data_IF_685739953435
#
_entry.id   IF_685739953435
#
_cell.length_a   1.000
_cell.length_b   1.000
_cell.length_c   1.000
_cell.angle_alpha   90.00
_cell.angle_beta   90.00
_cell.angle_gamma   90.00
#
_symmetry.space_group_name_H-M   'P 1'
#
loop_
_entity.id
_entity.type
_entity.pdbx_description
1 polymer ?
#
# COMPACT_ATOMS: atom_id res chain seq x y z
N UNK A 1 -33.37 -31.44 -24.20
CA UNK A 1 -31.86 -31.06 -24.55
C UNK A 1 -31.53 -29.84 -24.79
N UNK A 2 -32.40 -29.00 -24.71
CA UNK A 2 -32.76 -27.42 -24.78
C UNK A 2 -32.61 -26.73 -23.82
N UNK A 3 -32.86 -26.79 -22.67
CA UNK A 3 -32.91 -26.74 -21.29
C UNK A 3 -31.49 -26.15 -20.40
N UNK A 4 -30.66 -27.38 -20.57
CA UNK A 4 -29.32 -27.33 -19.48
C UNK A 4 -28.70 -26.61 -20.80
N UNK A 5 -28.64 -26.59 -21.95
CA UNK A 5 -27.32 -25.72 -22.66
C UNK A 5 -27.93 -24.38 -22.18
N UNK A 6 -29.32 -23.92 -22.28
CA UNK A 6 -29.76 -22.17 -21.69
C UNK A 6 -29.22 -21.77 -20.22
N UNK A 7 -29.21 -22.73 -19.12
CA UNK A 7 -28.73 -22.74 -17.89
C UNK A 7 -27.25 -22.40 -17.57
N UNK A 8 -26.58 -23.04 -18.31
CA UNK A 8 -24.73 -22.90 -18.81
C UNK A 8 -24.25 -22.09 -19.52
N UNK A 9 -25.60 -21.12 -20.10
CA UNK A 9 -24.84 -19.92 -21.11
C UNK A 9 -24.90 -18.88 -20.17
N UNK A 10 -26.36 -18.67 -19.25
CA UNK A 10 -26.23 -17.67 -17.98
C UNK A 10 -25.54 -18.00 -16.82
N UNK A 11 -25.14 -19.13 -16.67
CA UNK A 11 -24.05 -19.42 -15.37
C UNK A 11 -22.16 -18.92 -16.07
N UNK A 12 -22.48 -19.21 -17.30
CA UNK A 12 -20.79 -18.44 -17.56
C UNK A 12 -20.93 -16.73 -18.03
N UNK A 13 -22.07 -16.08 -18.48
CA UNK A 13 -22.40 -14.77 -18.76
C UNK A 13 -22.50 -14.54 -16.96
N UNK A 14 -23.04 -14.67 -16.24
CA UNK A 14 -22.97 -14.38 -14.63
C UNK A 14 -21.63 -14.57 -14.17
N UNK A 15 -21.09 -15.72 -14.23
CA UNK A 15 -19.05 -15.31 -13.55
C UNK A 15 -18.75 -14.30 -14.56
N UNK A 16 -19.05 -14.39 -16.13
CA UNK A 16 -18.10 -13.23 -16.62
C UNK A 16 -18.46 -12.32 -15.86
N UNK A 17 -19.57 -11.53 -15.75
CA UNK A 17 -19.93 -10.08 -15.00
C UNK A 17 -19.28 -10.01 -13.96
N UNK A 18 -19.07 -10.97 -12.93
CA UNK A 18 -18.85 -11.00 -11.80
C UNK A 18 -16.83 -10.58 -11.73
N UNK A 19 -16.86 -11.12 -12.55
CA UNK A 19 -14.76 -11.42 -13.37
C UNK A 19 -15.14 -9.70 -13.70
N UNK A 20 -15.59 -9.00 -14.71
CA UNK A 20 -15.58 -7.97 -15.32
C UNK A 20 -15.99 -6.38 -14.05
N UNK A 21 -17.12 -6.96 -13.20
CA UNK A 21 -16.89 -5.96 -12.34
C UNK A 21 -16.08 -5.55 -11.11
N UNK A 22 -14.93 -6.41 -11.25
CA UNK A 22 -13.93 -6.26 -10.10
C UNK A 22 -12.71 -5.69 -10.18
N UNK A 23 -12.51 -4.33 -11.78
CA UNK A 23 -11.65 -3.44 -11.03
C UNK A 23 -12.08 -2.25 -10.57
N UNK A 24 -11.34 -1.72 -9.37
CA UNK A 24 -12.09 -0.94 -8.61
C UNK A 24 -11.74 0.51 -9.60
N UNK A 25 -12.29 1.23 -10.06
CA UNK A 25 -12.56 2.94 -10.59
C UNK A 25 -11.49 3.64 -10.06
N UNK A 26 -11.10 4.32 -10.63
CA UNK A 26 -9.69 5.57 -9.98
C UNK A 26 -10.38 6.11 -8.81
N UNK A 27 -11.51 6.45 -8.90
CA UNK A 27 -12.70 7.20 -8.31
C UNK A 27 -12.93 6.25 -6.51
N UNK A 28 -13.17 4.91 -7.02
CA UNK A 28 -13.00 4.22 -5.82
C UNK A 28 -12.05 4.11 -5.04
N UNK A 29 -10.43 4.28 -5.43
CA UNK A 29 -9.34 3.95 -4.80
C UNK A 29 -8.95 5.37 -4.50
N UNK A 30 -9.29 6.46 -4.84
CA UNK A 30 -9.21 7.50 -4.26
C UNK A 30 -10.01 8.07 -2.78
N UNK A 31 -11.40 7.30 -2.95
CA UNK A 31 -12.21 7.74 -1.88
C UNK A 31 -11.67 6.61 -0.42
N UNK A 32 -11.28 5.26 -1.20
CA UNK A 32 -10.55 4.50 0.20
C UNK A 32 -9.88 5.04 0.68
N UNK A 33 -8.37 6.04 -0.09
CA UNK A 33 -7.49 6.67 0.56
C UNK A 33 -7.87 7.55 1.37
N UNK A 34 -8.79 8.75 1.37
CA UNK A 34 -8.98 9.55 1.92
C UNK A 34 -9.61 9.41 3.37
N UNK A 35 -10.45 8.02 2.92
CA UNK A 35 -10.96 7.28 4.51
C UNK A 35 -9.94 6.49 5.52
N UNK A 36 -8.88 6.37 4.82
CA UNK A 36 -7.87 5.58 5.57
C UNK A 36 -6.85 6.30 6.36
N UNK A 37 -6.98 7.34 4.77
CA UNK A 37 -6.10 8.67 5.55
C UNK A 37 -6.62 9.32 7.35
N UNK A 38 -7.87 9.38 7.14
CA UNK A 38 -8.94 10.15 8.21
C UNK A 38 -8.48 9.24 9.22
N UNK A 39 -8.80 7.87 9.26
CA UNK A 39 -8.84 6.61 10.46
C UNK A 39 -7.84 6.63 10.91
N UNK A 40 -6.16 7.24 10.12
CA UNK A 40 -4.84 6.60 10.71
C UNK A 40 -4.53 7.87 11.05
N UNK A 41 -5.15 9.36 10.65
CA UNK A 41 -4.73 10.54 11.38
C UNK A 41 -5.33 10.09 12.87
N UNK A 42 -6.84 10.21 12.61
CA UNK A 42 -7.51 10.17 14.14
C UNK A 42 -6.73 9.14 15.52
N UNK A 43 -6.47 7.87 14.71
CA UNK A 43 -5.52 6.89 16.11
C UNK A 43 -4.40 7.06 16.13
N UNK A 44 -3.40 7.85 15.29
CA UNK A 44 -1.84 7.93 15.27
C UNK A 44 -1.99 9.56 16.07
N UNK A 45 -2.50 10.01 16.18
CA UNK A 45 -2.80 11.78 16.80
C UNK A 45 -1.55 12.22 15.80
N UNK A 46 -1.31 11.99 14.70
CA UNK A 46 -0.32 12.60 13.95
C UNK A 46 -0.97 14.46 13.59
N UNK A 47 0.65 14.79 13.45
CA UNK A 47 0.01 16.32 12.72
C UNK A 47 -0.72 16.45 10.99
N UNK A 48 -1.52 16.77 11.39
CA UNK A 48 -2.45 17.30 10.25
C UNK A 48 -1.06 17.86 8.99
N UNK A 49 -1.10 18.65 9.72
CA UNK A 49 0.16 19.13 7.90
C UNK A 49 1.23 18.50 7.61
N UNK A 50 1.48 17.81 8.40
CA UNK A 50 2.85 16.69 8.05
C UNK A 50 1.85 15.39 7.53
N UNK A 51 0.74 14.75 7.32
CA UNK A 51 0.24 13.93 6.61
C UNK A 51 -0.09 14.16 5.48
N UNK A 52 -0.55 15.82 5.14
CA UNK A 52 -0.73 16.33 3.95
C UNK A 52 0.23 16.47 3.14
N UNK A 53 1.34 17.14 3.76
CA UNK A 53 3.04 17.35 3.15
C UNK A 53 3.16 15.88 2.25
N UNK A 54 3.04 14.79 3.14
CA UNK A 54 3.46 13.21 3.06
C UNK A 54 2.84 12.80 2.30
N UNK A 55 1.98 12.90 1.67
CA UNK A 55 0.83 12.64 0.80
C UNK A 55 0.95 13.37 -0.57
N UNK A 56 1.33 14.80 -0.45
CA UNK A 56 1.88 15.84 -1.19
C UNK A 56 3.45 15.59 -2.36
N UNK A 57 4.02 15.44 -1.36
CA UNK A 57 5.62 15.06 -1.53
C UNK A 57 6.62 14.29 -1.23
N UNK A 58 5.81 12.83 -0.66
CA UNK A 58 6.41 11.63 0.02
C UNK A 58 7.08 11.91 0.74
N UNK A 59 7.99 12.88 1.64
CA UNK A 59 8.47 13.32 2.24
C UNK A 59 8.02 12.62 3.56
N UNK A 60 9.33 11.22 4.23
CA UNK A 60 8.98 10.47 5.51
C UNK A 60 9.47 11.17 6.54
N UNK A 61 8.32 11.30 7.85
CA UNK A 61 8.40 12.29 8.56
C UNK A 61 9.11 11.16 10.09
N UNK A 62 9.95 11.55 10.85
CA UNK A 62 10.76 10.83 12.38
C UNK A 62 10.03 11.19 13.02
N UNK A 63 9.10 11.57 13.39
CA UNK A 63 7.86 12.20 14.28
C UNK A 63 7.17 10.57 14.74
N UNK A 64 6.84 10.13 16.08
CA UNK A 64 6.55 9.18 17.02
C UNK A 64 5.18 9.04 16.43
N UNK A 65 4.09 10.00 16.48
CA UNK A 65 2.87 9.86 15.55
C UNK A 65 2.96 9.64 14.37
N UNK A 66 3.47 10.34 13.61
CA UNK A 66 3.98 9.91 11.95
C UNK A 66 4.48 8.69 11.88
N UNK A 67 5.29 7.72 12.66
CA UNK A 67 5.60 6.55 12.57
C UNK A 67 4.40 5.55 13.11
N UNK A 68 3.46 5.97 13.89
CA UNK A 68 1.94 5.09 14.02
C UNK A 68 1.09 5.36 12.88
N UNK A 69 1.62 6.68 12.48
CA UNK A 69 0.35 7.07 11.08
C UNK A 69 0.31 5.99 10.07
N UNK A 70 2.05 5.45 9.41
CA UNK A 70 2.58 5.02 8.52
C UNK A 70 2.01 3.74 8.63
N UNK A 71 2.06 3.46 10.30
CA UNK A 71 1.51 2.00 10.44
C UNK A 71 0.33 1.46 10.32
N UNK A 72 -0.64 2.20 10.42
CA UNK A 72 -1.74 2.24 10.43
C UNK A 72 -2.26 2.27 8.89
N UNK A 73 -1.61 3.17 8.04
CA UNK A 73 -1.67 3.30 6.67
C UNK A 73 -1.34 2.17 5.78
N UNK A 74 -0.52 1.48 6.14
CA UNK A 74 0.07 0.10 5.76
C UNK A 74 -0.61 -1.01 5.76
N UNK A 75 -0.97 -0.99 7.03
CA UNK A 75 -1.93 -1.98 7.35
C UNK A 75 -3.51 -1.90 6.71
N UNK A 76 -3.90 -0.97 6.01
CA UNK A 76 -5.25 -0.76 5.85
C UNK A 76 -5.20 -0.63 4.12
N UNK A 77 -3.79 -0.29 4.00
CA UNK A 77 -3.47 -0.82 2.09
C UNK A 77 -3.08 -2.76 2.29
N UNK A 78 -3.42 -3.49 3.01
CA UNK A 78 -2.84 -4.72 3.32
C UNK A 78 -1.25 -4.67 2.77
N UNK A 79 -0.59 -4.09 3.10
CA UNK A 79 0.61 -3.84 2.71
C UNK A 79 1.69 -4.34 3.66
N UNK A 80 0.81 -5.08 5.69
CA UNK A 80 1.27 -6.17 6.23
C UNK A 80 0.06 -7.23 6.10
N UNK A 81 0.66 -8.46 6.83
CA UNK A 81 -0.07 -9.40 6.81
C UNK A 81 -0.76 -9.55 8.23
N UNK A 82 -1.92 -10.15 8.60
CA UNK A 82 -2.37 -10.13 10.20
C UNK A 82 -1.59 -10.53 11.21
N UNK A 83 -0.38 -11.29 10.26
CA UNK A 83 0.47 -11.56 11.65
C UNK A 83 1.79 -10.86 11.88
N UNK A 84 1.78 -9.33 11.40
CA UNK A 84 2.59 -8.59 11.11
C UNK A 84 4.22 -8.66 10.05
N UNK A 85 4.16 -9.05 9.20
CA UNK A 85 4.85 -9.27 8.48
C UNK A 85 4.30 -8.83 6.89
N UNK A 86 5.25 -8.54 6.24
CA UNK A 86 5.35 -6.98 4.99
C UNK A 86 4.70 -8.36 3.92
N UNK A 87 3.88 -7.98 3.23
CA UNK A 87 3.46 -8.27 1.57
C UNK A 87 4.23 -7.68 0.70
N UNK A 88 5.85 -8.58 0.08
CA UNK A 88 6.45 -7.62 -0.44
C UNK A 88 6.17 -7.81 -1.60
N UNK A 89 5.29 -8.47 -2.55
CA UNK A 89 5.01 -8.35 -3.92
C UNK A 89 3.43 -7.29 -3.36
N UNK A 90 3.23 -6.59 -2.69
CA UNK A 90 2.14 -5.56 -2.44
C UNK A 90 2.66 -4.83 -2.22
N UNK A 91 4.10 -4.43 -2.06
CA UNK A 91 4.62 -3.59 -1.81
C UNK A 91 5.60 -3.08 -2.98
N UNK A 92 6.09 -3.83 -3.87
CA UNK A 92 6.76 -3.86 -5.12
C UNK A 92 6.00 -3.34 -6.06
N UNK A 93 3.79 -3.87 -5.80
CA UNK A 93 3.56 -3.58 -7.13
C UNK A 93 3.07 -1.64 -6.36
N UNK A 94 2.92 -1.58 -5.38
CA UNK A 94 2.44 -0.19 -4.81
C UNK A 94 3.84 0.74 -5.22
N UNK A 95 4.96 0.38 -5.51
CA UNK A 95 5.65 1.59 -5.87
C UNK A 95 5.82 1.47 -7.79
N UNK A 96 4.65 0.63 -7.82
CA UNK A 96 4.78 0.39 -9.55
C UNK A 96 5.99 -0.03 -10.38
N UNK A 97 6.65 -0.77 -9.76
CA UNK A 97 8.00 -1.62 -10.14
C UNK A 97 8.97 -0.58 -10.14
N UNK A 98 8.97 0.94 -9.64
CA UNK A 98 9.97 2.22 -9.59
C UNK A 98 10.88 1.54 -8.30
N UNK A 99 10.78 0.64 -7.57
CA UNK A 99 11.68 -0.07 -6.48
C UNK A 99 12.00 -1.70 -7.09
N UNK A 100 13.30 -1.91 -6.88
CA UNK A 100 13.93 -3.71 -7.20
C UNK A 100 13.51 -3.98 -5.80
N UNK A 101 12.65 -5.44 -6.61
CA UNK A 101 12.63 -6.59 -5.27
C UNK A 101 13.26 -6.93 -4.03
N UNK A 102 14.60 -6.41 -5.07
CA UNK A 102 15.88 -6.88 -3.68
C UNK A 102 16.03 -5.60 -2.89
N UNK A 103 15.56 -4.29 -3.21
CA UNK A 103 15.44 -3.63 -1.67
C UNK A 103 14.58 -3.51 -1.41
N UNK A 104 13.21 -4.15 -1.74
CA UNK A 104 12.51 -4.19 -0.78
C UNK A 104 12.57 -5.04 0.40
N UNK A 105 13.09 -6.79 -0.02
CA UNK A 105 13.12 -7.75 1.00
C UNK A 105 14.53 -6.91 1.72
N UNK A 106 15.56 -6.19 1.09
CA UNK A 106 16.77 -5.88 1.84
C UNK A 106 16.16 -5.15 3.04
N UNK A 107 15.16 -3.97 2.89
CA UNK A 107 14.48 -3.34 3.84
C UNK A 107 13.53 -3.72 4.89
N UNK A 108 13.26 -5.29 4.12
CA UNK A 108 12.41 -6.16 5.10
C UNK A 108 13.41 -6.67 6.33
N UNK A 109 14.89 -7.18 5.34
CA UNK A 109 15.04 -7.63 6.30
C UNK A 109 15.88 -6.92 7.83
N UNK A 110 16.51 -5.38 7.32
CA UNK A 110 16.94 -4.60 8.13
C UNK A 110 15.63 -3.85 9.34
N UNK A 111 14.29 -3.92 9.02
CA UNK A 111 13.41 -4.05 9.57
C UNK A 111 12.23 -4.82 10.52
N UNK A 112 11.73 -5.03 9.21
CA UNK A 112 10.97 -6.30 9.25
C UNK A 112 10.73 -7.06 10.68
N UNK A 113 11.79 -7.60 11.45
CA UNK A 113 11.93 -7.84 12.81
C UNK A 113 11.37 -7.25 13.88
N UNK A 114 11.53 -5.74 14.11
CA UNK A 114 11.14 -4.97 14.75
C UNK A 114 9.58 -5.57 15.81
N UNK A 115 9.59 -5.21 16.77
CA UNK A 115 8.52 -5.80 17.47
C UNK A 115 7.15 -4.38 17.94
N UNK A 116 7.97 -3.31 17.37
CA UNK A 116 6.98 -1.81 17.70
C UNK A 116 6.66 -1.84 16.27
N UNK A 117 5.26 -1.85 15.37
CA UNK A 117 4.73 -1.98 14.43
C UNK A 117 5.24 -0.43 13.77
N UNK A 118 5.12 0.95 14.96
CA UNK A 118 5.46 2.39 14.49
C UNK A 118 6.65 2.37 14.14
N UNK A 119 7.67 1.94 14.84
CA UNK A 119 9.37 1.64 14.01
C UNK A 119 9.42 1.23 13.29
N UNK A 120 8.64 -0.11 13.11
CA UNK A 120 8.58 -1.14 11.90
C UNK A 120 9.00 -0.38 11.10
N UNK A 121 7.55 0.48 10.74
CA UNK A 121 7.15 1.25 9.57
C UNK A 121 7.42 1.92 9.23
N UNK A 122 7.70 2.92 9.68
CA UNK A 122 9.10 4.18 9.66
C UNK A 122 10.18 3.61 8.79
N UNK A 123 11.18 3.00 10.10
CA UNK A 123 12.73 2.70 9.22
C UNK A 123 12.23 1.63 8.00
N UNK A 124 11.25 1.19 7.87
CA UNK A 124 11.05 0.64 6.20
C UNK A 124 10.67 1.38 5.42
N UNK A 125 10.03 2.37 5.76
CA UNK A 125 9.74 3.74 4.53
C UNK A 125 11.14 4.27 4.31
N UNK A 126 12.03 4.66 5.60
CA UNK A 126 13.24 5.55 5.35
C UNK A 126 14.05 4.64 4.57
N UNK A 127 14.04 3.72 4.85
CA UNK A 127 15.30 2.34 3.51
C UNK A 127 14.52 2.45 2.58
N UNK A 128 13.28 2.70 1.71
CA UNK A 128 12.53 2.55 0.07
C UNK A 128 12.85 4.11 -0.16
N UNK A 129 12.48 4.81 0.88
CA UNK A 129 13.33 6.17 0.81
C UNK A 129 14.35 6.06 0.03
N UNK A 130 15.55 6.02 0.95
CA UNK A 130 17.08 6.19 0.33
C UNK A 130 16.88 4.97 -0.68
N UNK A 131 16.74 3.64 -1.15
CA UNK A 131 16.54 3.02 -1.92
C UNK A 131 16.15 3.46 -3.65
N UNK A 132 15.39 4.49 -3.42
CA UNK A 132 14.71 5.18 -4.08
C UNK A 132 15.70 6.33 -4.89
N UNK A 133 15.72 6.99 -3.70
CA UNK A 133 17.27 7.95 -3.72
C UNK A 133 18.94 7.38 -4.31
N UNK A 134 18.81 5.97 -4.19
CA UNK A 134 19.94 5.81 -4.76
C UNK A 134 19.71 5.55 -6.54
N UNK A 135 18.66 5.09 -6.99
CA UNK A 135 18.15 4.79 -8.58
C UNK A 135 18.67 5.96 -9.25
N UNK A 136 19.77 6.17 -10.08
CA UNK A 136 20.09 7.22 -11.65
C UNK A 136 18.73 7.30 -12.16
N UNK A 137 17.76 6.23 -12.35
CA UNK A 137 16.49 6.73 -12.81
C UNK A 137 15.16 7.70 -12.45
N UNK A 138 15.41 7.88 -10.60
CA UNK A 138 14.67 9.05 -10.06
C UNK A 138 14.55 10.03 -10.74
N UNK A 139 15.66 10.26 -11.38
CA UNK A 139 15.91 11.61 -11.68
C UNK A 139 15.13 12.05 -13.08
N UNK A 140 14.69 10.82 -13.79
CA UNK A 140 13.55 10.91 -14.71
C UNK A 140 12.42 10.79 -14.92
N UNK A 141 11.63 10.69 -13.50
CA UNK A 141 10.58 10.95 -13.28
C UNK A 141 9.90 12.22 -13.50
N UNK A 142 8.56 12.27 -14.49
CA UNK A 142 7.82 13.76 -14.57
C UNK A 142 6.97 14.03 -13.42
#
# INVERSE_FOLDING_TARGET
>A
MGTIRAVILHLLVFFIFKIYAHHPSTVDRKMKMEEFKTLCLCSSKANPALVEDFFETGTIYTDPCMACFYACLIEKLNLVYPNGTYNLDAWYKFYGGFVLMVEVTACDKTHGSNLDPCAKASGFLQCMEDALNRDPIAEKRP
#
